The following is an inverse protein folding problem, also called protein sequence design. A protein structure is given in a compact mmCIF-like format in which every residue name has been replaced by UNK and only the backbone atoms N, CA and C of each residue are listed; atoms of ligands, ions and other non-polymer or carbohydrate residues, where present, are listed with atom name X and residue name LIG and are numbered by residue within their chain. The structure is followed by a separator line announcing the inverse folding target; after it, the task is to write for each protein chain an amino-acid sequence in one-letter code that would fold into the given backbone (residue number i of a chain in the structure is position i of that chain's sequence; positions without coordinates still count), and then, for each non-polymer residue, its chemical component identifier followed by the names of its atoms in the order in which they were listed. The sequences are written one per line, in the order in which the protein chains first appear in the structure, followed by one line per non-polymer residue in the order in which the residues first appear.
data_IF_233438754003
#
_entry.id   IF_233438754003
#
_cell.length_a   1.000
_cell.length_b   1.000
_cell.length_c   1.000
_cell.angle_alpha   90.00
_cell.angle_beta   90.00
_cell.angle_gamma   90.00
#
_symmetry.space_group_name_H-M   'P 1'
#
loop_
_entity.id
_entity.type
_entity.pdbx_description
1 polymer ?
#
# COMPACT_ATOMS: atom_id res chain seq x y z
N UNK A 1 -8.84 4.44 6.32
CA UNK A 1 -7.55 3.48 5.89
C UNK A 1 -6.39 4.23 5.02
N UNK A 2 -5.71 4.28 4.55
CA UNK A 2 -4.67 4.46 2.96
C UNK A 2 -3.18 3.62 3.06
N UNK A 3 -3.44 3.03 2.24
CA UNK A 3 -2.11 2.19 1.96
C UNK A 3 -1.39 2.35 0.18
N UNK A 4 -0.12 2.45 0.63
CA UNK A 4 0.68 2.84 -0.76
C UNK A 4 2.19 1.68 -0.63
N UNK A 5 1.57 0.91 -1.43
CA UNK A 5 2.45 -0.49 -1.53
C UNK A 5 3.82 -0.10 -2.41
N UNK A 6 4.91 0.57 -1.97
CA UNK A 6 6.22 0.95 -2.89
C UNK A 6 6.72 -0.48 -3.24
N UNK A 7 6.86 -0.94 -4.39
CA UNK A 7 7.29 -2.11 -4.98
C UNK A 7 9.09 -1.58 -5.53
N UNK A 8 10.55 -2.68 -5.39
CA UNK A 8 11.16 -2.24 -5.72
C UNK A 8 11.11 -2.42 -7.46
N UNK A 9 12.63 -1.38 -7.68
CA UNK A 9 12.83 -1.80 -9.16
C UNK A 9 14.04 -2.58 -9.71
N UNK A 10 13.81 -3.24 -10.62
CA UNK A 10 14.50 -4.86 -10.92
C UNK A 10 16.06 -3.82 -11.34
N UNK A 11 17.20 -4.22 -10.55
CA UNK A 11 18.32 -4.06 -10.78
C UNK A 11 19.07 -4.05 -12.21
N UNK A 12 18.46 -5.22 -13.04
CA UNK A 12 18.16 -5.20 -14.58
C UNK A 12 17.72 -4.23 -14.90
N UNK A 13 17.06 -3.18 -14.80
CA UNK A 13 15.61 -2.37 -15.48
C UNK A 13 17.24 -1.26 -16.32
N UNK A 14 17.24 -0.54 -17.64
CA UNK A 14 17.59 0.30 -17.82
C UNK A 14 17.58 1.71 -17.60
N UNK A 15 18.53 2.91 -17.01
CA UNK A 15 18.34 3.67 -16.37
C UNK A 15 16.90 4.60 -16.95
N UNK A 16 16.56 4.75 -17.78
CA UNK A 16 15.59 5.24 -18.47
C UNK A 16 14.21 4.67 -18.17
N UNK A 17 13.97 3.13 -18.01
CA UNK A 17 12.95 2.82 -17.46
C UNK A 17 12.73 2.95 -15.85
N UNK A 18 13.98 3.07 -15.72
CA UNK A 18 13.86 3.37 -13.88
C UNK A 18 13.38 4.79 -13.19
N UNK A 19 14.10 5.63 -14.43
CA UNK A 19 13.43 6.91 -14.21
C UNK A 19 11.88 7.27 -14.61
N UNK A 20 11.49 6.29 -15.67
CA UNK A 20 10.28 6.38 -15.68
C UNK A 20 8.95 5.88 -15.01
N UNK A 21 9.88 4.49 -14.24
CA UNK A 21 8.89 4.16 -13.18
C UNK A 21 8.98 4.89 -11.92
N UNK A 22 10.37 5.52 -11.67
CA UNK A 22 10.40 6.23 -10.13
C UNK A 22 9.49 7.77 -10.53
N UNK A 23 9.20 8.28 -11.95
CA UNK A 23 8.32 8.98 -12.30
C UNK A 23 6.58 8.83 -12.07
N UNK A 24 6.32 7.56 -11.81
CA UNK A 24 5.03 7.08 -11.53
C UNK A 24 4.22 7.05 -13.55
N UNK A 25 5.47 6.95 -14.47
CA UNK A 25 5.03 6.52 -16.04
C UNK A 25 4.86 5.04 -16.24
N UNK A 26 5.65 4.21 -15.25
CA UNK A 26 5.51 3.01 -15.51
C UNK A 26 4.67 2.32 -14.38
N UNK A 27 3.45 1.69 -14.00
CA UNK A 27 3.05 1.40 -13.09
C UNK A 27 3.36 -0.02 -12.63
N UNK A 28 3.37 -0.79 -11.54
CA UNK A 28 3.35 -1.95 -11.33
C UNK A 28 2.72 -3.09 -10.95
N UNK A 29 2.06 -3.84 -12.38
CA UNK A 29 1.41 -4.56 -12.57
C UNK A 29 1.31 -5.68 -12.29
N UNK A 30 2.40 -6.22 -11.25
CA UNK A 30 3.11 -7.65 -11.20
C UNK A 30 2.74 -7.45 -9.57
N UNK A 31 3.14 -8.74 -9.14
CA UNK A 31 3.06 -9.21 -7.84
C UNK A 31 3.97 -8.13 -7.08
N UNK A 32 3.61 -7.71 -5.84
CA UNK A 32 2.77 -8.40 -5.07
C UNK A 32 1.14 -8.15 -5.19
N UNK A 33 0.19 -8.95 -4.96
CA UNK A 33 -1.40 -8.67 -5.54
C UNK A 33 -2.05 -7.87 -4.40
N UNK A 34 -2.30 -6.42 -4.92
CA UNK A 34 -2.80 -5.46 -3.37
C UNK A 34 -4.18 -5.72 -2.66
N UNK A 35 -4.93 -6.38 -2.90
CA UNK A 35 -6.04 -7.17 -1.88
C UNK A 35 -4.96 -8.15 -0.74
N UNK A 36 -4.43 -9.15 -0.98
CA UNK A 36 -3.55 -9.88 -0.14
C UNK A 36 -2.43 -9.08 0.31
N UNK A 37 -1.59 -8.19 0.12
CA UNK A 37 -0.99 -7.12 0.91
C UNK A 37 -2.09 -6.61 2.08
N UNK A 38 -2.97 -5.86 1.46
CA UNK A 38 -4.35 -4.78 2.13
C UNK A 38 -4.43 -6.10 3.69
N UNK A 39 -4.84 -7.25 3.03
CA UNK A 39 -5.06 -8.67 4.37
C UNK A 39 -4.13 -8.53 5.49
N UNK A 40 -2.74 -8.83 4.87
CA UNK A 40 -1.43 -8.92 5.80
C UNK A 40 -2.02 -7.62 6.73
N UNK A 41 -1.59 -6.25 6.10
CA UNK A 41 -1.25 -5.38 6.71
C UNK A 41 -2.71 -5.06 7.88
N UNK A 42 -4.04 -5.20 7.27
CA UNK A 42 -4.67 -5.68 8.29
C UNK A 42 -4.76 -6.74 9.37
N UNK A 43 -4.79 -7.81 9.02
CA UNK A 43 -4.05 -9.11 9.84
C UNK A 43 -3.15 -8.35 11.18
N UNK A 44 -2.00 -7.99 10.71
CA UNK A 44 -1.12 -7.40 11.55
C UNK A 44 -1.22 -6.60 12.78
N UNK A 45 -2.03 -5.72 12.13
CA UNK A 45 -2.68 -4.38 12.59
C UNK A 45 -3.76 -4.47 13.76
N UNK A 46 -4.60 -5.38 13.51
CA UNK A 46 -5.90 -5.53 14.10
C UNK A 46 -5.42 -5.75 15.31
N UNK A 47 -6.35 -5.61 16.43
CA UNK A 47 -6.19 -5.23 17.66
C UNK A 47 -5.41 -4.24 18.22
N UNK A 48 -4.34 -4.15 17.78
CA UNK A 48 -3.47 -3.09 18.01
C UNK A 48 -3.40 -1.33 17.62
N UNK A 49 -3.64 -1.31 15.93
CA UNK A 49 -4.10 0.38 15.76
C UNK A 49 -6.05 0.29 15.79
N UNK A 50 -6.70 -0.64 15.51
CA UNK A 50 -8.09 -0.37 15.69
C UNK A 50 -8.34 -1.92 16.87
N UNK A 51 -9.45 -1.97 17.21
CA UNK A 51 -10.20 -3.11 17.94
C UNK A 51 -10.41 -4.21 17.70
N UNK A 52 -11.15 -4.08 16.18
CA UNK A 52 -11.56 -5.12 15.08
C UNK A 52 -11.15 -4.74 13.47
N UNK A 53 -10.89 -5.33 12.52
CA UNK A 53 -10.92 -4.93 11.24
C UNK A 53 -12.27 -4.33 10.80
N UNK A 54 -12.87 -4.96 11.03
CA UNK A 54 -14.69 -4.64 10.73
C UNK A 54 -14.77 -3.05 11.12
N UNK A 55 -14.07 -2.50 11.65
CA UNK A 55 -14.16 -0.70 11.81
C UNK A 55 -13.48 0.17 10.55
N UNK A 56 -12.63 -0.61 9.38
CA UNK A 56 -12.45 -0.06 8.25
C UNK A 56 -13.31 -0.21 7.73
N UNK A 57 -13.91 0.84 7.62
CA UNK A 57 -15.23 1.10 6.44
C UNK A 57 -14.95 2.17 5.10
N UNK A 58 -13.88 2.69 5.29
CA UNK A 58 -12.84 3.02 3.81
C UNK A 58 -11.41 2.73 3.73
N UNK A 59 -11.22 1.77 2.27
CA UNK A 59 -9.63 2.02 2.08
C UNK A 59 -9.40 2.65 0.97
N UNK A 60 -8.31 3.23 0.84
CA UNK A 60 -7.71 3.48 -0.22
C UNK A 60 -6.59 2.95 -0.34
N UNK A 61 -5.96 2.21 -1.61
CA UNK A 61 -5.15 1.64 -1.93
C UNK A 61 -4.27 1.74 -3.03
N UNK A 62 -2.85 1.87 -3.32
CA UNK A 62 -2.17 2.10 -4.81
C UNK A 62 -0.95 1.35 -4.63
N UNK A 63 -0.49 1.45 -5.29
CA UNK A 63 0.83 0.66 -6.11
C UNK A 63 2.22 1.62 -7.04
N UNK A 64 2.81 1.61 -6.61
CA UNK A 64 4.30 2.47 -7.03
C UNK A 64 5.44 2.03 -6.53
N UNK A 65 6.20 1.95 -8.09
CA UNK A 65 7.57 1.76 -7.75
C UNK A 65 8.20 2.91 -6.91
N UNK A 66 9.38 2.32 -6.25
CA UNK A 66 10.26 2.85 -5.59
C UNK A 66 11.71 2.75 -5.22
N UNK A 67 12.69 3.40 -5.31
CA UNK A 67 13.88 2.73 -4.49
C UNK A 67 13.70 2.65 -2.85
N UNK A 68 13.11 2.49 -2.42
CA UNK A 68 12.63 2.17 -0.53
C UNK A 68 11.46 1.43 -1.10
N UNK A 69 11.72 0.05 -0.78
CA UNK A 69 10.34 -0.82 -0.99
C UNK A 69 9.85 -1.18 0.55
N UNK A 70 8.22 -1.11 0.45
CA UNK A 70 7.50 -0.87 1.53
C UNK A 70 6.19 -0.81 1.47
N UNK A 71 5.17 -1.06 2.68
CA UNK A 71 4.09 -0.74 2.83
C UNK A 71 4.21 0.69 3.74
N UNK A 72 3.44 2.02 3.33
CA UNK A 72 2.83 2.97 4.03
C UNK A 72 1.63 3.20 4.34
N UNK A 73 1.39 2.99 5.83
CA UNK A 73 -0.13 2.55 5.96
C UNK A 73 -0.29 3.89 6.86
N UNK A 74 -1.45 4.43 7.03
CA UNK A 74 -1.74 5.35 7.24
C UNK A 74 -3.25 5.35 7.70
N UNK A 75 -3.37 5.51 9.30
CA UNK A 75 -5.01 5.26 9.85
C UNK A 75 -5.33 6.68 10.15
N UNK A 76 -6.84 6.82 9.62
CA UNK A 76 -7.32 7.78 10.37
C UNK A 76 -8.52 7.97 10.80
N UNK A 77 -8.80 8.20 12.43
CA UNK A 77 -10.32 8.35 12.76
C UNK A 77 -11.52 8.75 12.16
N UNK A 78 -12.51 8.33 12.07
CA UNK A 78 -13.57 8.93 11.47
C UNK A 78 -14.36 9.86 12.50
N UNK A 79 -15.14 10.83 12.43
CA UNK A 79 -15.92 12.00 13.09
C UNK A 79 -17.37 11.15 13.12
N UNK A 80 -17.87 10.39 12.38
CA UNK A 80 -19.16 9.60 12.57
C UNK A 80 -19.08 8.46 13.38
N UNK A 81 -20.53 8.59 13.86
CA UNK A 81 -21.18 7.48 14.87
C UNK A 81 -20.44 5.85 14.57
N UNK A 82 -19.87 5.18 15.53
CA UNK A 82 -20.39 3.79 15.00
C UNK A 82 -21.83 3.83 15.03
N UNK A 83 -22.47 2.33 14.00
CA UNK A 83 -23.31 1.56 14.21
C UNK A 83 -23.54 1.01 15.25
#
# INVERSE_FOLDING_TARGET
MELRIMVPIAASWSKKKTAQALAGEVMPTKKPDADNVLKAICDGINGIVFKDDVQVVNVSLSKRFSSTPGVYVRVVPLEALPS
#
